data_IF_243546458491
#
_entry.id   IF_243546458491
#
_cell.length_a   1.000
_cell.length_b   1.000
_cell.length_c   1.000
_cell.angle_alpha   90.00
_cell.angle_beta   90.00
_cell.angle_gamma   90.00
#
_symmetry.space_group_name_H-M   'P 1'
#
loop_
_entity.id
_entity.type
_entity.pdbx_description
1 polymer ?
#
# COMPACT_ATOMS: atom_id res chain seq x y z
N UNK A 1 -45.54 -10.51 76.65
CA UNK A 1 -44.71 -10.11 75.18
C UNK A 1 -44.71 -11.43 74.63
N UNK A 2 -45.84 -11.55 73.46
CA UNK A 2 -46.15 -11.28 72.14
C UNK A 2 -44.81 -11.69 71.32
N UNK A 3 -45.09 -12.45 70.65
CA UNK A 3 -45.08 -12.98 69.13
C UNK A 3 -43.30 -13.33 68.45
N UNK A 4 -42.98 -14.10 68.68
CA UNK A 4 -42.22 -14.98 68.29
C UNK A 4 -42.03 -16.16 67.26
N UNK A 5 -43.95 -16.59 66.67
CA UNK A 5 -43.96 -17.71 66.25
C UNK A 5 -44.29 -16.85 64.68
N UNK A 6 -44.26 -15.65 64.50
CA UNK A 6 -44.70 -15.16 62.91
C UNK A 6 -43.09 -15.36 62.27
N UNK A 7 -42.08 -15.17 62.53
CA UNK A 7 -40.73 -14.58 62.02
C UNK A 7 -40.54 -16.07 61.84
N UNK A 8 -40.64 -16.88 62.49
CA UNK A 8 -39.88 -18.19 61.99
C UNK A 8 -40.33 -18.91 60.85
N UNK A 9 -41.98 -18.56 60.68
CA UNK A 9 -42.60 -18.85 59.53
C UNK A 9 -42.11 -18.52 57.81
N UNK A 10 -41.95 -17.06 58.73
CA UNK A 10 -41.49 -16.28 57.34
C UNK A 10 -40.16 -17.02 56.70
N UNK A 11 -39.17 -16.72 57.70
CA UNK A 11 -37.79 -17.50 57.33
C UNK A 11 -37.54 -19.09 56.73
N UNK A 12 -38.79 -19.87 57.18
CA UNK A 12 -38.93 -21.05 56.77
C UNK A 12 -39.48 -20.52 55.14
N UNK A 13 -40.37 -19.98 54.73
CA UNK A 13 -40.91 -19.66 53.78
C UNK A 13 -40.16 -19.01 52.67
N UNK A 14 -39.50 -17.96 53.07
CA UNK A 14 -38.18 -17.56 52.67
C UNK A 14 -37.25 -18.24 51.80
N UNK A 15 -36.96 -19.52 53.15
CA UNK A 15 -35.99 -20.22 52.66
C UNK A 15 -36.12 -21.21 51.42
N UNK A 16 -37.72 -22.08 51.98
CA UNK A 16 -38.12 -22.82 50.55
C UNK A 16 -38.65 -22.11 49.57
N UNK A 17 -38.55 -21.24 49.51
CA UNK A 17 -38.58 -20.29 47.83
C UNK A 17 -37.37 -20.28 47.11
N UNK A 18 -36.11 -19.72 48.42
CA UNK A 18 -34.60 -19.96 47.54
C UNK A 18 -34.06 -20.96 47.45
N UNK A 19 -34.75 -22.11 48.18
CA UNK A 19 -34.04 -23.45 47.85
C UNK A 19 -35.00 -24.13 46.50
N UNK A 20 -36.38 -23.68 46.23
CA UNK A 20 -37.06 -23.72 45.13
C UNK A 20 -36.24 -23.16 43.79
N UNK A 21 -35.86 -21.99 43.97
CA UNK A 21 -35.16 -21.13 43.11
C UNK A 21 -33.88 -21.59 42.42
N UNK A 22 -33.29 -22.44 43.08
CA UNK A 22 -32.02 -23.22 42.84
C UNK A 22 -31.90 -24.72 42.01
N UNK A 23 -33.22 -25.48 42.26
CA UNK A 23 -33.98 -26.54 41.69
C UNK A 23 -33.64 -25.84 40.82
N UNK A 24 -34.21 -25.58 40.02
CA UNK A 24 -34.43 -24.99 38.22
C UNK A 24 -33.45 -24.34 37.84
N UNK A 25 -32.06 -24.43 38.22
CA UNK A 25 -31.07 -24.16 37.52
C UNK A 25 -30.27 -25.76 37.77
N UNK A 26 -30.57 -26.28 37.01
CA UNK A 26 -30.02 -28.15 37.78
C UNK A 26 -28.84 -28.02 36.64
N UNK A 27 -27.39 -28.71 37.77
CA UNK A 27 -26.59 -29.05 36.58
C UNK A 27 -25.29 -29.07 37.38
N UNK A 28 -25.76 -30.19 38.70
CA UNK A 28 -24.41 -30.53 39.08
C UNK A 28 -23.75 -31.80 38.44
N UNK A 29 -22.23 -32.03 38.91
CA UNK A 29 -21.37 -32.94 37.89
C UNK A 29 -20.62 -32.37 36.37
N UNK A 30 -19.77 -32.09 36.44
CA UNK A 30 -18.48 -32.30 34.91
C UNK A 30 -18.51 -33.78 35.10
N UNK A 31 -19.27 -34.52 34.33
CA UNK A 31 -19.09 -35.48 33.39
C UNK A 31 -17.32 -35.32 32.56
N UNK A 32 -16.84 -36.06 32.88
CA UNK A 32 -15.84 -35.53 32.09
C UNK A 32 -16.08 -36.45 30.55
N UNK A 33 -16.46 -35.96 29.78
CA UNK A 33 -16.97 -36.44 28.20
C UNK A 33 -15.22 -35.35 27.43
N UNK A 34 -14.56 -36.10 27.43
CA UNK A 34 -13.31 -35.53 26.40
C UNK A 34 -13.96 -34.87 25.43
N UNK A 35 -13.70 -33.76 25.21
CA UNK A 35 -14.33 -32.88 23.89
C UNK A 35 -13.95 -34.43 23.18
N UNK A 36 -14.29 -34.37 21.41
CA UNK A 36 -14.24 -34.89 20.60
C UNK A 36 -13.44 -34.41 19.83
N UNK A 37 -12.47 -35.36 19.64
CA UNK A 37 -11.35 -35.22 19.34
C UNK A 37 -11.68 -34.90 17.93
N UNK A 38 -11.45 -33.20 17.62
CA UNK A 38 -11.87 -32.82 16.58
C UNK A 38 -10.21 -32.61 16.11
N UNK A 39 -9.77 -34.21 15.08
CA UNK A 39 -8.68 -34.10 14.35
C UNK A 39 -8.87 -32.92 13.54
N UNK A 40 -7.76 -31.83 13.61
CA UNK A 40 -7.43 -30.93 12.42
C UNK A 40 -7.27 -32.43 11.38
N UNK A 41 -8.39 -32.75 10.81
CA UNK A 41 -8.15 -33.04 9.50
C UNK A 41 -7.49 -31.90 8.63
N UNK A 42 -6.32 -31.27 8.87
CA UNK A 42 -5.79 -30.96 7.65
C UNK A 42 -6.08 -30.95 6.61
N UNK A 43 -7.19 -30.32 5.92
CA UNK A 43 -7.20 -30.55 4.92
C UNK A 43 -6.48 -30.01 3.65
N UNK A 44 -5.56 -30.28 3.63
CA UNK A 44 -4.25 -30.52 2.83
C UNK A 44 -4.64 -30.77 1.62
N UNK A 45 -5.28 -29.89 0.92
CA UNK A 45 -5.14 -30.08 -0.35
C UNK A 45 -4.40 -30.25 -1.30
N UNK A 46 -4.21 -31.72 -1.28
CA UNK A 46 -3.27 -32.52 -2.37
C UNK A 46 -2.96 -31.79 -3.34
N UNK A 47 -1.95 -30.61 -4.21
CA UNK A 47 -1.68 -30.46 -5.33
C UNK A 47 -1.84 -31.70 -6.25
N UNK A 48 -2.57 -31.88 -7.26
CA UNK A 48 -2.65 -32.38 -8.31
C UNK A 48 -1.34 -32.79 -8.97
N UNK A 49 -0.82 -33.94 -9.47
CA UNK A 49 1.05 -33.76 -9.70
C UNK A 49 0.84 -33.43 -11.11
N UNK A 50 1.83 -31.92 -11.44
CA UNK A 50 1.65 -31.56 -12.71
C UNK A 50 2.60 -32.47 -13.59
N UNK A 51 1.48 -32.77 -14.56
CA UNK A 51 1.95 -33.59 -16.04
C UNK A 51 2.73 -33.14 -17.31
N UNK A 52 3.64 -32.80 -17.25
CA UNK A 52 4.02 -33.01 -18.48
C UNK A 52 3.64 -32.11 -19.68
N UNK A 53 4.68 -30.84 -19.74
CA UNK A 53 4.97 -30.58 -21.32
C UNK A 53 3.76 -29.97 -22.26
N UNK A 54 4.27 -28.32 -22.79
CA UNK A 54 4.70 -28.21 -24.02
C UNK A 54 5.31 -26.69 -24.32
N UNK A 55 6.54 -27.05 -25.00
CA UNK A 55 6.75 -25.99 -25.73
C UNK A 55 6.86 -24.58 -25.54
N UNK A 56 8.22 -24.35 -25.11
CA UNK A 56 9.04 -23.44 -25.28
C UNK A 56 9.59 -23.02 -26.67
N UNK A 57 9.01 -21.61 -27.10
CA UNK A 57 9.38 -21.03 -28.63
C UNK A 57 11.03 -20.19 -27.84
N UNK A 58 12.36 -21.55 -28.16
CA UNK A 58 13.61 -20.28 -28.56
C UNK A 58 13.58 -19.55 -29.28
N UNK A 59 13.44 -18.11 -29.41
CA UNK A 59 14.02 -17.53 -30.31
C UNK A 59 15.71 -17.37 -30.39
N UNK A 60 15.85 -18.23 -31.99
CA UNK A 60 17.01 -18.56 -32.33
C UNK A 60 17.77 -16.84 -32.50
N UNK A 61 19.34 -16.68 -31.92
CA UNK A 61 20.41 -16.26 -31.97
C UNK A 61 20.88 -15.47 -33.09
N UNK A 62 19.97 -14.14 -33.23
CA UNK A 62 20.80 -13.15 -34.31
C UNK A 62 22.36 -12.34 -34.02
N UNK A 63 22.72 -12.73 -35.10
CA UNK A 63 24.40 -12.18 -35.12
C UNK A 63 24.32 -10.83 -34.80
N UNK A 64 25.27 -10.54 -33.97
CA UNK A 64 25.73 -8.89 -33.78
C UNK A 64 26.43 -8.40 -34.99
N UNK A 65 25.30 -7.67 -35.15
CA UNK A 65 26.03 -6.07 -35.98
C UNK A 65 26.23 -5.14 -34.97
N UNK A 66 27.03 -4.41 -34.68
CA UNK A 66 27.85 -3.63 -33.67
C UNK A 66 27.77 -2.26 -34.48
N UNK A 67 26.79 -0.99 -33.50
CA UNK A 67 26.70 -0.32 -34.47
C UNK A 67 27.88 0.94 -34.29
N UNK A 68 28.58 1.76 -34.82
CA UNK A 68 29.38 3.01 -34.91
C UNK A 68 28.60 3.88 -33.62
N UNK A 69 29.24 4.36 -32.60
CA UNK A 69 28.68 5.63 -32.13
C UNK A 69 28.48 7.12 -33.00
N UNK A 70 27.32 7.10 -33.41
CA UNK A 70 26.79 8.51 -33.81
C UNK A 70 26.88 9.84 -32.92
N UNK A 71 27.85 10.71 -32.60
CA UNK A 71 27.57 11.85 -31.74
C UNK A 71 26.35 11.97 -31.97
N UNK A 72 25.40 12.22 -30.27
CA UNK A 72 24.56 12.52 -29.88
C UNK A 72 24.39 14.41 -29.20
N UNK A 73 23.34 15.14 -30.38
CA UNK A 73 23.58 16.03 -30.30
C UNK A 73 23.49 16.66 -28.35
N UNK A 74 23.67 17.59 -28.27
CA UNK A 74 23.48 18.25 -26.79
C UNK A 74 21.95 18.89 -26.64
N UNK A 75 21.08 18.45 -26.27
CA UNK A 75 19.75 19.02 -26.23
C UNK A 75 19.26 20.27 -25.70
N UNK A 76 19.15 20.95 -26.70
CA UNK A 76 19.06 22.57 -25.88
C UNK A 76 17.70 22.76 -25.24
N UNK A 77 17.56 23.75 -24.28
CA UNK A 77 16.42 23.51 -23.16
C UNK A 77 15.36 23.79 -23.71
N UNK A 78 14.34 23.05 -23.77
CA UNK A 78 13.16 23.36 -23.98
C UNK A 78 12.61 24.77 -23.09
N UNK A 79 11.49 25.36 -23.96
CA UNK A 79 10.74 26.52 -22.86
C UNK A 79 10.25 25.71 -21.46
N UNK A 80 10.00 26.61 -20.32
CA UNK A 80 9.88 26.57 -18.72
C UNK A 80 8.66 25.69 -18.82
N UNK A 81 8.68 24.19 -18.87
CA UNK A 81 7.73 23.19 -18.09
C UNK A 81 7.28 24.02 -16.79
N UNK A 82 5.94 24.50 -16.85
CA UNK A 82 5.02 24.35 -15.44
C UNK A 82 4.40 23.27 -14.82
N UNK A 83 5.06 22.31 -13.65
CA UNK A 83 4.77 21.32 -13.48
C UNK A 83 3.77 21.44 -12.55
N UNK A 84 2.58 20.62 -12.42
CA UNK A 84 1.24 20.70 -11.12
C UNK A 84 1.95 20.81 -9.41
N UNK A 85 1.58 21.46 -8.86
CA UNK A 85 2.24 21.41 -7.83
C UNK A 85 1.52 20.07 -6.91
N UNK A 86 0.90 19.51 -7.23
CA UNK A 86 0.40 18.64 -6.25
C UNK A 86 -0.23 16.85 -7.34
N UNK A 87 1.04 16.25 -6.36
CA UNK A 87 0.52 15.15 -6.42
C UNK A 87 -0.27 14.44 -5.77
N UNK A 88 -2.14 14.59 -5.36
CA UNK A 88 -2.59 14.42 -4.86
C UNK A 88 -3.83 13.61 -5.85
N UNK A 89 -3.74 12.85 -6.66
CA UNK A 89 -4.50 11.87 -7.15
C UNK A 89 -5.82 13.10 -7.77
N UNK A 90 -5.48 14.45 -8.03
CA UNK A 90 -6.46 15.26 -8.82
C UNK A 90 -5.72 15.49 -10.23
N UNK A 91 -7.13 15.76 -11.16
CA UNK A 91 -6.15 16.44 -12.51
C UNK A 91 -5.60 17.44 -12.49
N UNK A 92 -4.44 17.33 -12.96
CA UNK A 92 -3.42 18.46 -13.52
C UNK A 92 -4.63 19.96 -14.15
N UNK A 93 -4.67 20.78 -14.19
CA UNK A 93 -4.93 22.02 -14.59
C UNK A 93 -4.61 22.44 -15.99
N UNK A 94 -5.05 22.69 -17.22
CA UNK A 94 -4.38 22.47 -18.64
C UNK A 94 -3.31 23.90 -18.74
N UNK A 95 -2.52 24.18 -17.62
CA UNK A 95 -1.75 24.93 -16.97
C UNK A 95 -1.01 24.74 -16.59
N UNK A 96 -0.34 23.33 -16.17
CA UNK A 96 0.46 22.61 -15.97
C UNK A 96 0.48 21.19 -16.14
N UNK A 97 1.43 20.95 -16.58
CA UNK A 97 1.80 19.10 -16.76
C UNK A 97 2.09 18.20 -16.05
N UNK A 98 1.33 17.48 -15.20
CA UNK A 98 2.11 16.04 -14.95
C UNK A 98 1.86 14.94 -16.01
N UNK A 99 2.98 13.86 -15.67
CA UNK A 99 2.72 12.54 -17.45
C UNK A 99 2.58 11.64 -16.27
N UNK A 100 1.73 11.51 -15.31
CA UNK A 100 1.58 10.33 -14.54
C UNK A 100 0.75 9.63 -15.26
N UNK A 101 -0.45 9.49 -15.57
CA UNK A 101 -1.45 8.90 -15.98
C UNK A 101 -2.52 10.18 -16.54
N UNK A 102 -2.66 10.33 -17.97
CA UNK A 102 -4.31 10.80 -18.77
C UNK A 102 -5.21 10.11 -18.50
N UNK A 103 -6.44 10.66 -17.88
CA UNK A 103 -7.48 10.52 -17.91
C UNK A 103 -8.29 11.09 -19.51
N UNK A 104 -9.21 10.12 -19.82
CA UNK A 104 -9.79 10.53 -21.11
C UNK A 104 -11.59 10.04 -20.41
N UNK A 105 -12.22 11.57 -20.14
CA UNK A 105 -13.83 11.39 -19.45
C UNK A 105 -14.52 11.62 -20.77
N UNK A 106 -16.17 10.99 -20.75
CA UNK A 106 -17.03 10.98 -21.39
C UNK A 106 -18.28 10.79 -20.67
N UNK A 107 -19.09 12.18 -21.17
CA UNK A 107 -20.70 11.98 -19.80
C UNK A 107 -20.04 11.48 -18.54
N UNK A 108 -19.34 12.10 -18.11
CA UNK A 108 -18.44 11.76 -16.95
C UNK A 108 -18.11 10.93 -16.01
N UNK A 109 -17.52 9.73 -17.25
CA UNK A 109 -17.32 8.45 -16.91
C UNK A 109 -15.68 7.98 -18.20
N UNK A 110 -14.95 7.45 -17.43
CA UNK A 110 -13.88 7.53 -17.65
C UNK A 110 -14.14 6.44 -18.79
N UNK A 111 -13.10 6.82 -19.89
CA UNK A 111 -13.44 6.33 -21.21
C UNK A 111 -11.66 5.13 -21.63
N UNK A 112 -10.97 6.00 -21.91
CA UNK A 112 -9.43 5.52 -21.62
C UNK A 112 -8.39 6.27 -20.37
N UNK A 113 -7.75 5.55 -20.16
CA UNK A 113 -6.41 5.83 -19.16
C UNK A 113 -4.98 5.54 -20.10
N UNK A 114 -4.25 6.46 -20.19
CA UNK A 114 -2.95 6.35 -20.88
C UNK A 114 -1.61 6.75 -19.46
N UNK A 115 -0.92 5.80 -20.18
CA UNK A 115 0.21 5.74 -18.46
C UNK A 115 0.00 4.77 -17.54
N UNK A 116 -0.91 4.07 -17.63
CA UNK A 116 -1.10 2.99 -16.32
C UNK A 116 -1.72 1.89 -17.13
N UNK A 117 -1.50 0.40 -16.43
CA UNK A 117 -1.87 -0.55 -16.56
C UNK A 117 -3.32 -0.90 -16.68
N UNK A 118 -3.95 -0.26 -16.00
CA UNK A 118 -5.53 -0.39 -15.72
C UNK A 118 -6.30 0.24 -16.18
N UNK A 119 -7.21 -0.41 -17.36
CA UNK A 119 -8.15 0.85 -17.91
C UNK A 119 -9.48 1.05 -16.98
N UNK A 120 -9.47 2.33 -17.73
CA UNK A 120 -11.38 2.85 -16.88
C UNK A 120 -11.80 1.49 -17.04
N UNK A 121 -12.56 1.89 -15.76
CA UNK A 121 -13.83 1.18 -15.40
C UNK A 121 -15.10 1.76 -14.97
N UNK A 122 -16.60 1.95 -15.85
CA UNK A 122 -17.50 2.94 -15.34
C UNK A 122 -18.52 2.69 -13.88
N UNK A 123 -17.82 2.03 -13.16
CA UNK A 123 -18.32 2.06 -11.95
C UNK A 123 -18.19 3.55 -11.21
N UNK A 124 -19.39 4.44 -11.04
CA UNK A 124 -18.96 5.47 -10.64
C UNK A 124 -18.38 6.13 -9.15
N UNK A 125 -18.27 4.86 -8.73
CA UNK A 125 -17.13 4.78 -7.00
C UNK A 125 -15.78 4.97 -7.20
N UNK A 126 -15.40 4.45 -8.30
CA UNK A 126 -14.32 4.57 -8.61
C UNK A 126 -13.17 6.01 -8.83
N UNK A 127 -12.24 6.07 -8.59
CA UNK A 127 -11.50 7.21 -8.71
C UNK A 127 -11.37 7.93 -10.19
N UNK A 128 -11.03 7.50 -11.03
CA UNK A 128 -11.13 7.67 -12.19
C UNK A 128 -12.67 8.33 -12.77
N UNK A 129 -13.51 7.29 -12.43
CA UNK A 129 -15.03 8.19 -12.51
C UNK A 129 -15.57 9.31 -12.19
N UNK A 130 -15.20 8.86 -11.08
CA UNK A 130 -14.88 10.16 -9.57
C UNK A 130 -14.69 11.68 -10.48
N UNK A 131 -13.41 11.52 -10.44
CA UNK A 131 -12.33 12.37 -11.07
C UNK A 131 -13.15 12.99 -12.41
N UNK A 132 -13.67 12.19 -13.53
CA UNK A 132 -14.39 12.64 -14.54
C UNK A 132 -16.00 13.47 -14.08
N UNK A 133 -16.37 12.71 -13.17
CA UNK A 133 -17.48 13.69 -12.87
C UNK A 133 -17.05 15.12 -11.80
N UNK A 134 -15.87 15.57 -11.05
CA UNK A 134 -15.82 16.43 -10.46
C UNK A 134 -15.76 17.41 -12.08
N UNK A 135 -14.60 16.84 -12.76
CA UNK A 135 -13.82 18.00 -13.83
C UNK A 135 -15.43 18.50 -14.88
N UNK A 136 -16.33 17.64 -15.03
CA UNK A 136 -16.92 17.96 -16.41
C UNK A 136 -17.54 16.36 -17.10
N UNK A 137 -18.90 16.19 -18.06
CA UNK A 137 -19.04 15.54 -18.72
C UNK A 137 -17.45 14.93 -19.48
N UNK A 138 -17.00 15.88 -20.22
CA UNK A 138 -16.15 15.59 -21.73
C UNK A 138 -14.78 15.68 -20.69
N UNK A 139 -14.10 15.97 -19.71
CA UNK A 139 -12.71 16.40 -19.71
C UNK A 139 -11.49 15.27 -20.20
N UNK A 140 -10.53 15.70 -20.16
CA UNK A 140 -9.12 14.72 -20.48
C UNK A 140 -8.01 16.05 -19.77
N UNK A 141 -7.34 15.56 -19.32
CA UNK A 141 -6.32 15.72 -18.39
C UNK A 141 -5.50 14.35 -17.72
N UNK A 142 -4.21 15.00 -16.82
CA UNK A 142 -3.65 14.26 -16.14
C UNK A 142 -3.63 14.25 -14.77
N UNK A 143 -3.87 12.77 -14.14
CA UNK A 143 -3.51 12.74 -12.82
C UNK A 143 -1.90 13.06 -12.51
N UNK A 144 -1.89 13.45 -11.65
CA UNK A 144 -0.48 13.41 -10.99
C UNK A 144 -0.35 12.02 -9.36
N UNK A 145 -0.09 11.13 -9.82
CA UNK A 145 0.18 9.93 -9.17
C UNK A 145 1.30 9.69 -8.07
N UNK A 146 1.16 9.67 -6.62
CA UNK A 146 2.33 9.11 -5.88
C UNK A 146 1.97 7.13 -5.79
N UNK A 147 2.83 6.52 -5.69
CA UNK A 147 2.67 5.52 -5.07
C UNK A 147 3.16 5.26 -3.65
N UNK A 148 2.28 4.90 -3.16
CA UNK A 148 2.73 3.52 -2.04
C UNK A 148 2.23 2.30 -2.57
N UNK A 149 3.22 1.31 -2.36
CA UNK A 149 2.82 -0.19 -2.33
C UNK A 149 2.96 -0.67 -1.14
N UNK A 150 2.06 -1.32 -0.90
CA UNK A 150 2.33 -2.79 0.14
C UNK A 150 2.54 -4.37 -0.43
N UNK A 151 3.52 -4.77 -0.13
CA UNK A 151 3.86 -6.07 -0.03
C UNK A 151 3.27 -6.83 1.51
N UNK A 152 3.18 -7.95 1.34
CA UNK A 152 2.90 -9.05 2.72
C UNK A 152 3.26 -10.49 2.15
N UNK A 153 4.55 -10.54 3.07
CA UNK A 153 5.10 -11.73 3.00
C UNK A 153 5.03 -12.63 4.69
N UNK A 154 4.09 -13.50 5.16
CA UNK A 154 3.73 -14.37 5.51
C UNK A 154 4.62 -15.61 5.56
N UNK A 155 5.05 -15.63 6.70
CA UNK A 155 5.81 -17.50 6.70
C UNK A 155 5.10 -18.57 6.15
N UNK A 156 4.13 -18.76 6.25
CA UNK A 156 2.90 -19.71 5.59
C UNK A 156 1.61 -19.20 5.02
N UNK A 157 1.08 -19.77 3.65
CA UNK A 157 -0.55 -18.79 3.25
C UNK A 157 -1.16 -18.54 4.15
N UNK A 158 -1.81 -17.07 3.92
CA UNK A 158 -2.35 -16.52 5.01
C UNK A 158 -3.57 -15.68 4.55
N UNK A 159 -4.70 -15.53 5.04
CA UNK A 159 -5.71 -14.63 5.27
C UNK A 159 -5.14 -13.31 5.89
N UNK A 160 -5.16 -12.16 5.30
CA UNK A 160 -4.83 -10.79 5.73
C UNK A 160 -5.73 -10.06 5.44
N UNK A 161 -5.85 -9.09 6.34
CA UNK A 161 -6.62 -7.95 6.22
C UNK A 161 -5.81 -6.64 6.26
N UNK A 162 -5.86 -5.45 5.21
CA UNK A 162 -5.18 -4.28 5.42
C UNK A 162 -6.28 -3.03 4.76
N UNK A 163 -5.92 -1.95 5.65
CA UNK A 163 -6.78 -0.77 5.48
C UNK A 163 -5.86 0.07 5.74
N UNK A 164 -6.34 1.07 5.26
CA UNK A 164 -5.16 2.62 5.12
C UNK A 164 -6.48 3.68 5.82
N UNK A 165 -6.02 3.79 7.28
CA UNK A 165 -5.94 5.25 7.82
C UNK A 165 -5.83 6.88 6.97
N UNK A 166 -6.67 7.07 6.66
CA UNK A 166 -5.99 8.84 6.07
C UNK A 166 -7.21 9.83 6.44
N UNK A 167 -6.51 11.16 6.56
CA UNK A 167 -7.15 12.23 6.49
C UNK A 167 -7.67 12.86 5.18
N UNK A 168 -7.43 12.05 4.14
CA UNK A 168 -8.11 12.16 2.69
C UNK A 168 -9.04 10.83 2.59
N UNK A 169 -8.55 10.72 0.84
CA UNK A 169 -9.46 10.25 0.55
C UNK A 169 -8.63 8.90 -0.34
N UNK A 170 -9.24 7.60 -0.25
CA UNK A 170 -8.14 6.64 -1.76
C UNK A 170 -8.60 7.08 -2.66
N UNK A 171 -7.86 7.71 -3.84
CA UNK A 171 -8.17 8.10 -4.99
C UNK A 171 -7.51 7.10 -5.89
N UNK A 172 -6.69 6.16 -5.79
CA UNK A 172 -6.55 5.29 -6.62
C UNK A 172 -5.95 4.14 -5.79
N UNK A 173 -6.19 2.84 -6.39
CA UNK A 173 -5.95 1.70 -5.83
C UNK A 173 -6.22 0.48 -6.70
N UNK A 174 -4.78 -0.34 -6.39
CA UNK A 174 -5.63 -2.07 -6.89
C UNK A 174 -4.47 -2.94 -6.02
N UNK A 175 -5.42 -3.79 -5.93
CA UNK A 175 -6.98 -3.89 -6.12
C UNK A 175 -7.62 -3.26 -5.46
N UNK A 176 -8.61 -2.93 -6.60
CA UNK A 176 -9.64 -1.66 -5.72
C UNK A 176 -9.95 -1.63 -4.48
N UNK A 177 -9.98 -0.30 -3.97
CA UNK A 177 -9.81 -0.51 -2.43
C UNK A 177 -11.16 -0.44 -2.14
N UNK A 178 -12.14 -0.96 -1.18
CA UNK A 178 -13.22 -1.48 -0.49
C UNK A 178 -13.51 -0.56 0.44
N UNK A 179 -14.74 -0.22 1.16
CA UNK A 179 -14.71 0.33 2.16
C UNK A 179 -14.48 -0.26 3.55
N UNK A 180 -13.91 -0.34 4.27
CA UNK A 180 -13.12 -0.64 5.46
C UNK A 180 -11.81 -1.47 4.96
N UNK A 181 -11.30 -1.36 3.49
CA UNK A 181 -10.12 -1.47 3.12
C UNK A 181 -10.32 -3.34 2.53
N UNK A 182 -9.27 -3.80 2.10
CA UNK A 182 -8.83 -4.73 1.62
C UNK A 182 -9.07 -6.01 2.44
N UNK A 183 -10.12 -6.63 2.65
CA UNK A 183 -10.45 -8.06 3.48
C UNK A 183 -10.01 -9.06 2.90
N UNK A 184 -9.62 -10.08 3.88
CA UNK A 184 -9.47 -11.21 3.14
C UNK A 184 -8.71 -11.47 1.89
N UNK A 185 -7.49 -10.59 1.88
CA UNK A 185 -6.31 -11.07 0.90
C UNK A 185 -5.47 -12.33 1.50
N UNK A 186 -5.17 -13.30 0.38
CA UNK A 186 -4.64 -14.33 0.72
C UNK A 186 -3.18 -14.31 0.60
N UNK A 187 -2.50 -14.03 0.84
CA UNK A 187 -1.21 -13.79 0.76
C UNK A 187 0.14 -15.11 0.91
N UNK A 188 0.86 -15.07 0.34
CA UNK A 188 1.69 -16.68 -0.11
C UNK A 188 2.63 -15.88 0.72
N UNK A 189 3.81 -17.04 1.08
CA UNK A 189 5.53 -16.70 1.28
C UNK A 189 6.38 -15.85 0.47
N UNK A 190 5.76 -16.33 -0.73
CA UNK A 190 6.30 -15.61 -2.56
C UNK A 190 6.16 -13.78 -1.92
N UNK A 191 5.31 -13.62 -1.26
CA UNK A 191 4.88 -11.83 -1.60
C UNK A 191 3.39 -12.34 -2.87
N UNK A 192 3.47 -13.20 -3.47
CA UNK A 192 2.52 -13.68 -4.23
C UNK A 192 0.55 -13.17 -3.66
N UNK A 193 -0.43 -12.42 -4.10
CA UNK A 193 -1.46 -12.50 -3.49
C UNK A 193 -2.75 -12.63 -4.21
N UNK A 194 -3.93 -13.23 -3.73
CA UNK A 194 -5.31 -13.42 -4.23
C UNK A 194 -6.26 -12.86 -4.01
N UNK A 195 -6.87 -11.88 -4.02
CA UNK A 195 -7.69 -11.12 -3.69
C UNK A 195 -9.36 -11.05 -5.00
N UNK A 196 -10.25 -11.26 -4.37
CA UNK A 196 -11.26 -11.55 -5.03
C UNK A 196 -11.27 -12.53 -6.35
N UNK A 197 -10.63 -13.32 -5.91
CA UNK A 197 -10.07 -14.30 -7.00
C UNK A 197 -9.14 -14.22 -8.45
N UNK A 198 -8.58 -13.10 -8.29
CA UNK A 198 -7.64 -12.33 -9.09
C UNK A 198 -6.29 -12.27 -8.54
N UNK A 199 -5.40 -12.52 -9.22
CA UNK A 199 -3.91 -12.49 -8.11
C UNK A 199 -3.25 -11.42 -8.52
N UNK A 200 -2.38 -10.69 -7.43
CA UNK A 200 -1.86 -9.69 -7.51
C UNK A 200 -0.40 -9.77 -6.96
N UNK A 201 0.75 -9.14 -7.10
CA UNK A 201 1.81 -9.02 -6.91
C UNK A 201 2.08 -8.01 -5.62
N UNK A 202 1.29 -6.59 -4.99
CA UNK A 202 1.08 -5.83 -4.03
C UNK A 202 -0.20 -5.19 -4.24
N UNK A 203 -0.35 -4.49 -3.09
CA UNK A 203 -1.52 -3.90 -2.55
C UNK A 203 -0.97 -2.72 -3.20
N UNK A 204 -1.62 -1.53 -4.27
CA UNK A 204 -1.28 -0.36 -4.24
C UNK A 204 -2.82 0.52 -4.18
N UNK A 205 -1.79 1.64 -3.27
CA UNK A 205 -2.90 3.05 -3.00
C UNK A 205 -2.57 4.13 -3.50
N UNK A 206 -2.79 5.24 -3.40
CA UNK A 206 -2.92 7.04 -3.73
C UNK A 206 -4.19 7.49 -2.55
N UNK A 207 -3.51 8.23 -1.64
CA UNK A 207 -5.04 9.31 -1.19
C UNK A 207 -4.52 10.95 -1.93
N UNK A 208 -5.37 11.18 -1.48
CA UNK A 208 -5.18 12.87 -1.95
C UNK A 208 -4.91 14.07 -0.77
N UNK A 209 -4.17 13.30 -0.09
CA UNK A 209 -3.32 14.12 0.85
C UNK A 209 -2.23 14.89 0.51
N UNK A 210 -2.53 16.53 0.95
CA UNK A 210 -1.71 17.44 0.33
C UNK A 210 -0.68 17.75 0.81
N UNK A 211 -1.07 17.85 2.75
CA UNK A 211 -0.15 18.51 3.61
C UNK A 211 0.86 17.60 4.20
N UNK A 212 1.65 17.45 3.38
CA UNK A 212 3.27 16.28 3.66
C UNK A 212 3.46 17.26 4.51
N UNK A 213 4.35 16.74 5.72
CA UNK A 213 5.00 17.42 6.37
C UNK A 213 6.69 17.80 5.59
N UNK A 214 7.46 18.55 5.22
CA UNK A 214 8.58 18.79 4.71
C UNK A 214 9.69 18.36 5.70
N UNK A 215 10.30 17.34 5.36
CA UNK A 215 11.12 16.63 6.70
C UNK A 215 12.50 18.03 6.21
N UNK A 216 13.23 17.92 7.76
CA UNK A 216 14.60 18.80 8.20
C UNK A 216 15.92 18.42 7.63
N UNK A 217 16.13 16.83 7.72
CA UNK A 217 16.86 16.62 7.15
C UNK A 217 16.68 15.73 6.00
N UNK A 218 17.94 15.51 5.41
CA UNK A 218 17.89 14.67 4.12
C UNK A 218 19.48 14.75 2.94
N UNK A 219 19.41 14.02 2.00
CA UNK A 219 20.38 14.34 1.00
C UNK A 219 20.02 15.32 -0.10
N UNK A 220 21.09 15.72 -0.08
CA UNK A 220 21.00 16.77 -1.50
C UNK A 220 22.22 16.04 -2.79
N UNK A 221 21.33 15.78 -3.34
CA UNK A 221 22.31 15.04 -4.69
C UNK A 221 22.03 15.34 -5.91
N UNK A 222 23.17 15.33 -7.02
CA UNK A 222 22.93 15.70 -8.78
C UNK A 222 21.88 14.79 -8.92
N UNK A 223 21.69 15.21 -10.06
CA UNK A 223 20.23 14.84 -10.86
C UNK A 223 20.88 13.43 -11.18
N UNK A 224 22.06 13.03 -11.84
CA UNK A 224 22.56 11.66 -12.70
C UNK A 224 22.95 10.81 -11.21
N UNK A 225 22.71 11.57 -9.59
CA UNK A 225 23.05 9.91 -8.74
C UNK A 225 22.12 9.96 -7.82
N UNK A 226 20.83 9.95 -8.41
CA UNK A 226 19.17 9.68 -7.80
C UNK A 226 19.56 8.46 -7.68
N UNK A 227 19.67 7.59 -8.86
CA UNK A 227 19.42 6.06 -9.42
C UNK A 227 20.47 5.55 -8.09
N UNK A 228 21.68 5.86 -8.53
CA UNK A 228 22.36 5.20 -7.13
C UNK A 228 22.32 5.43 -5.88
N UNK A 229 21.61 6.38 -5.22
CA UNK A 229 21.38 6.97 -4.04
C UNK A 229 20.00 6.19 -3.88
N UNK A 230 19.42 6.09 -4.66
CA UNK A 230 18.28 5.62 -4.20
C UNK A 230 18.48 4.04 -3.99
N UNK A 231 18.91 3.45 -4.54
CA UNK A 231 19.26 2.16 -4.71
C UNK A 231 20.21 1.54 -3.14
N UNK A 232 21.29 2.48 -2.90
CA UNK A 232 21.90 2.44 -1.57
C UNK A 232 21.12 2.36 -0.33
N UNK A 233 19.85 3.62 -0.42
CA UNK A 233 19.40 4.14 0.60
C UNK A 233 18.25 2.49 0.73
N UNK A 234 17.63 2.45 0.10
CA UNK A 234 16.45 1.10 -0.13
C UNK A 234 17.43 0.03 0.48
N UNK A 235 18.46 -0.53 -0.16
CA UNK A 235 19.37 -1.07 0.96
C UNK A 235 19.59 -1.45 2.15
N UNK A 236 20.00 -0.10 2.83
CA UNK A 236 20.13 0.40 4.18
C UNK A 236 18.89 0.05 5.00
N UNK A 237 17.84 0.20 4.62
CA UNK A 237 16.47 0.51 4.97
C UNK A 237 15.41 -0.90 4.98
N UNK A 238 16.47 -1.66 4.69
CA UNK A 238 15.54 -3.69 4.56
C UNK A 238 14.33 -3.27 3.62
N UNK A 239 14.88 -3.07 2.24
CA UNK A 239 14.24 -3.14 0.83
C UNK A 239 14.80 -4.65 0.37
N UNK A 240 13.93 -5.04 -0.43
CA UNK A 240 15.22 -6.42 -1.49
C UNK A 240 15.43 -5.61 -2.32
N UNK A 241 16.13 -6.53 -2.89
CA UNK A 241 16.68 -5.98 -4.32
C UNK A 241 15.29 -6.08 -5.50
N UNK A 242 14.09 -6.92 -5.56
CA UNK A 242 13.27 -6.29 -6.38
C UNK A 242 12.16 -5.19 -5.94
N UNK A 243 11.90 -5.34 -4.62
CA UNK A 243 11.24 -3.91 -3.63
C UNK A 243 12.40 -2.78 -4.28
N UNK A 244 13.48 -2.47 -3.79
CA UNK A 244 14.01 -1.55 -4.48
C UNK A 244 14.48 -1.32 -6.16
N UNK A 245 14.36 -2.31 -6.71
CA UNK A 245 14.52 -1.98 -8.57
C UNK A 245 12.53 -1.39 -8.82
N UNK A 246 11.95 -1.99 -8.19
CA UNK A 246 10.46 -1.41 -8.28
C UNK A 246 10.32 -0.12 -7.87
N UNK A 247 10.95 0.16 -6.64
CA UNK A 247 10.83 1.65 -6.33
C UNK A 247 12.19 2.85 -7.21
N UNK A 248 12.72 2.25 -7.82
CA UNK A 248 14.00 2.81 -8.33
C UNK A 248 13.24 3.29 -10.12
N UNK A 249 12.36 1.85 -10.56
CA UNK A 249 11.72 2.05 -11.82
C UNK A 249 10.66 3.09 -11.71
N UNK A 250 10.06 3.40 -10.85
CA UNK A 250 9.21 4.33 -10.39
C UNK A 250 9.56 5.51 -10.31
N UNK A 251 10.26 6.20 -9.64
CA UNK A 251 10.78 7.77 -9.17
C UNK A 251 11.94 8.22 -9.87
N UNK A 252 12.60 7.10 -10.32
CA UNK A 252 14.20 8.04 -10.92
C UNK A 252 13.83 8.45 -12.22
N UNK A 253 12.92 7.68 -12.97
CA UNK A 253 12.41 8.71 -14.44
C UNK A 253 11.62 9.85 -13.85
N UNK A 254 11.16 9.70 -13.16
CA UNK A 254 10.11 10.91 -12.80
C UNK A 254 11.09 12.34 -12.08
N UNK A 255 12.08 11.92 -11.32
CA UNK A 255 12.87 12.60 -10.57
C UNK A 255 14.26 13.25 -11.33
N UNK A 256 14.54 12.51 -12.65
CA UNK A 256 15.79 12.64 -13.53
C UNK A 256 14.48 13.46 -14.59
N UNK A 257 13.59 13.69 -14.70
CA UNK A 257 12.45 14.44 -15.86
C UNK A 257 12.04 15.93 -15.33
N UNK A 258 12.55 15.84 -14.00
CA UNK A 258 12.20 17.28 -13.39
C UNK A 258 13.50 18.53 -14.16
N UNK A 259 13.11 19.76 -14.07
CA UNK A 259 13.96 20.98 -14.28
C UNK A 259 14.67 20.98 -13.22
N UNK A 260 15.72 20.91 -12.60
CA UNK A 260 16.49 20.89 -11.89
C UNK A 260 18.22 20.20 -12.38
N UNK A 261 18.74 20.73 -11.38
CA UNK A 261 20.20 20.39 -11.03
C UNK A 261 20.43 18.96 -10.17
N UNK A 262 19.68 18.98 -8.85
CA UNK A 262 19.98 18.70 -7.69
C UNK A 262 18.66 17.77 -7.14
N UNK A 263 18.18 17.03 -6.79
CA UNK A 263 17.13 16.37 -5.60
C UNK A 263 17.72 16.52 -3.97
N UNK A 264 17.16 16.63 -3.17
CA UNK A 264 16.93 16.53 -1.98
C UNK A 264 16.14 15.68 -1.79
N UNK A 265 16.79 14.56 -1.43
CA UNK A 265 15.97 12.59 -0.83
C UNK A 265 15.82 12.98 0.80
N UNK A 266 14.71 12.83 1.71
CA UNK A 266 14.38 12.51 2.66
C UNK A 266 13.80 11.48 2.89
N UNK A 267 13.63 11.19 4.33
CA UNK A 267 12.72 10.10 4.48
C UNK A 267 11.65 10.83 5.52
N UNK A 268 10.00 10.32 4.93
CA UNK A 268 9.29 10.93 5.64
C UNK A 268 9.43 9.93 6.99
N UNK A 269 9.35 10.80 8.49
CA UNK A 269 9.23 10.11 9.64
C UNK A 269 8.07 9.45 9.86
N UNK A 270 8.38 8.33 10.17
CA UNK A 270 6.85 7.47 10.98
C UNK A 270 5.39 8.18 11.20
N UNK A 271 5.96 8.72 12.55
CA UNK A 271 5.17 10.10 12.93
C UNK A 271 4.13 10.55 11.96
N UNK A 272 5.20 11.63 10.96
CA UNK A 272 4.49 12.12 10.00
C UNK A 272 3.68 11.54 9.12
N UNK A 273 3.76 10.33 8.53
CA UNK A 273 3.36 9.18 7.60
C UNK A 273 1.93 8.80 8.49
N UNK A 274 2.25 8.18 9.63
CA UNK A 274 1.25 7.77 10.37
C UNK A 274 0.17 8.88 10.56
N UNK A 275 0.42 10.25 10.86
CA UNK A 275 -0.96 11.38 10.68
C UNK A 275 -1.78 11.67 9.46
N UNK A 276 -1.00 10.77 8.34
CA UNK A 276 -1.36 11.06 6.96
C UNK A 276 -1.98 10.00 6.32
N UNK A 277 -1.43 8.75 5.98
CA UNK A 277 -1.74 7.64 5.26
C UNK A 277 -1.12 6.34 6.80
N UNK A 278 -1.74 6.26 7.82
CA UNK A 278 -1.32 4.88 8.26
C UNK A 278 -2.23 3.64 7.78
N UNK A 279 -1.19 2.83 7.43
CA UNK A 279 -1.54 1.30 7.03
C UNK A 279 -1.71 0.58 8.23
N UNK A 280 -2.97 -0.46 8.81
CA UNK A 280 -3.50 -1.14 9.53
C UNK A 280 -3.12 -2.35 8.88
N UNK A 281 -2.61 -4.05 9.33
CA UNK A 281 -2.26 -5.06 8.88
C UNK A 281 -3.29 -6.09 9.88
N UNK A 282 -3.85 -7.20 9.78
CA UNK A 282 -4.24 -7.92 10.29
C UNK A 282 -4.48 -8.91 9.68
N UNK A 283 -3.34 -10.75 10.58
CA UNK A 283 -2.81 -10.33 11.58
C UNK A 283 -1.28 -9.30 11.75
N UNK A 284 -1.46 -9.05 12.77
CA UNK A 284 -0.11 -7.28 12.57
C UNK A 284 0.99 -8.61 12.28
N UNK A 285 1.64 -7.79 11.30
CA UNK A 285 3.23 -8.75 10.59
C UNK A 285 3.87 -7.96 12.21
N UNK A 286 4.97 -8.97 12.30
CA UNK A 286 6.22 -9.26 13.05
C UNK A 286 7.06 -8.60 13.05
N UNK A 287 7.29 -7.85 11.32
CA UNK A 287 8.14 -7.14 10.91
C UNK A 287 7.27 -5.97 9.80
N UNK A 288 7.48 -4.86 10.06
CA UNK A 288 7.05 -3.34 8.97
C UNK A 288 7.99 -2.81 9.14
N UNK A 289 8.23 -2.81 7.11
CA UNK A 289 9.16 -1.84 7.00
C UNK A 289 9.01 -1.08 6.32
N UNK A 290 8.86 0.62 6.25
CA UNK A 290 7.95 1.45 5.65
C UNK A 290 9.06 2.87 5.26
N UNK A 291 9.13 2.71 3.56
CA UNK A 291 10.26 3.23 2.91
C UNK A 291 9.59 4.13 2.23
N UNK A 292 9.12 5.75 3.28
CA UNK A 292 8.45 6.78 2.40
C UNK A 292 9.31 8.41 2.18
N UNK A 293 9.46 8.28 0.92
CA UNK A 293 10.53 9.25 0.21
C UNK A 293 9.67 10.68 0.07
N UNK A 294 10.64 11.80 0.96
CA UNK A 294 10.05 13.48 -0.01
C UNK A 294 11.25 13.79 -0.44
N UNK A 295 10.73 13.86 -1.72
CA UNK A 295 11.68 14.53 -3.31
C UNK A 295 11.65 16.21 -2.88
N UNK A 296 12.36 16.95 -3.23
CA UNK A 296 12.29 18.14 -4.20
C UNK A 296 13.44 18.49 -4.82
N UNK A 297 12.98 19.12 -5.85
CA UNK A 297 14.18 19.39 -6.75
C UNK A 297 14.91 21.18 -6.32
N UNK A 298 15.74 20.82 -6.68
CA UNK A 298 16.30 22.09 -6.51
C UNK A 298 17.57 22.55 -7.56
N UNK A 299 17.58 23.72 -7.88
CA UNK A 299 18.41 23.95 -8.81
C UNK A 299 19.93 24.06 -8.33
N UNK A 300 20.41 24.71 -7.43
CA UNK A 300 21.67 24.61 -6.71
C UNK A 300 21.57 23.83 -5.62
N UNK A 301 23.12 23.22 -4.76
CA UNK A 301 23.23 22.74 -3.73
C UNK A 301 22.44 23.28 -2.66
N UNK A 302 22.52 23.03 -1.56
CA UNK A 302 22.06 23.42 -0.24
C UNK A 302 22.70 22.87 0.67
N UNK A 303 23.22 23.36 1.93
CA UNK A 303 22.95 22.80 3.06
C UNK A 303 22.55 22.20 4.15
N UNK A 304 21.91 20.84 4.43
CA UNK A 304 21.12 20.14 5.17
C UNK A 304 21.56 19.15 6.13
N UNK A 305 21.09 18.73 7.27
CA UNK A 305 21.71 17.77 8.24
C UNK A 305 21.66 16.36 7.38
N UNK A 306 22.54 15.75 7.43
CA UNK A 306 22.15 14.18 7.24
C UNK A 306 21.13 13.72 8.14
N UNK A 307 19.88 12.74 7.59
CA UNK A 307 19.56 11.57 8.19
C UNK A 307 20.04 10.83 9.31
N UNK A 308 19.70 10.66 10.08
CA UNK A 308 19.79 9.53 11.04
C UNK A 308 18.81 7.98 10.34
N UNK A 309 20.35 7.31 9.44
CA UNK A 309 19.04 6.22 8.91
C UNK A 309 18.92 5.45 10.16
N UNK A 310 17.46 4.34 9.92
CA UNK A 310 17.17 3.39 11.26
C UNK A 310 18.41 2.34 10.30
N UNK A 311 18.50 1.27 11.36
CA UNK A 311 18.97 0.31 11.40
C UNK A 311 17.86 -0.91 10.39
N UNK A 312 18.45 -1.52 9.24
CA UNK A 312 17.53 -2.42 8.54
C UNK A 312 17.09 -3.63 9.42
N UNK A 313 15.75 -4.32 9.46
CA UNK A 313 14.99 -4.64 10.45
C UNK A 313 15.54 -6.16 9.93
N UNK A 314 16.17 -7.10 10.84
CA UNK A 314 15.99 -8.67 9.87
C UNK A 314 14.56 -8.90 10.05
N UNK A 315 14.47 -9.62 8.28
CA UNK A 315 12.91 -10.12 8.40
C UNK A 315 13.18 -11.53 8.93
N UNK A 316 12.33 -11.62 9.63
CA UNK A 316 11.87 -12.47 10.66
C UNK A 316 10.53 -12.37 11.02
N UNK A 317 9.90 -14.05 10.79
CA UNK A 317 8.61 -14.33 10.94
C UNK A 317 7.58 -13.27 9.50
N UNK A 318 6.20 -13.13 9.93
CA UNK A 318 5.61 -12.23 8.77
C UNK A 318 6.13 -10.75 8.58
N UNK A 319 6.93 -10.63 7.80
CA UNK A 319 6.75 -9.25 7.23
C UNK A 319 5.70 -8.65 6.13
N UNK A 320 5.91 -7.14 6.64
CA UNK A 320 5.22 -6.44 5.48
C UNK A 320 5.95 -5.22 5.23
N UNK A 321 5.76 -4.92 4.08
CA UNK A 321 6.45 -3.65 3.30
C UNK A 321 5.61 -3.00 2.62
N UNK A 322 5.72 -1.38 3.51
CA UNK A 322 5.80 -0.30 2.38
C UNK A 322 6.38 0.43 1.83
N UNK A 323 6.36 0.64 0.59
CA UNK A 323 7.01 1.91 0.28
C UNK A 323 6.76 2.75 -0.68
N UNK A 324 6.91 4.05 -1.11
CA UNK A 324 6.64 5.02 -1.70
C UNK A 324 7.30 6.33 -1.53
N UNK A 325 6.60 7.71 -1.76
CA UNK A 325 6.95 8.92 -1.41
C UNK A 325 6.51 10.40 -2.64
N UNK A 326 6.60 11.72 -2.40
CA UNK A 326 5.94 12.41 -3.01
C UNK A 326 7.33 13.33 -3.61
N UNK A 327 6.85 14.49 -3.94
CA UNK A 327 7.59 15.12 -4.87
C UNK A 327 6.66 16.77 -4.30
N UNK A 328 7.85 17.41 -3.73
CA UNK A 328 7.47 18.48 -3.12
C UNK A 328 7.76 19.69 -4.62
N UNK A 329 6.53 20.31 -5.18
CA UNK A 329 6.66 20.90 -6.72
C UNK A 329 6.42 22.66 -6.10
N UNK A 330 6.55 22.56 -4.81
CA UNK A 330 6.23 24.25 -3.92
C UNK A 330 7.83 24.79 -4.06
#
# INVERSE_FOLDING_TARGET
MKNSRGDMALWIILGVIILSSLALVGGLFPNKRKPPQVNPETVMLKDAPESGSQKNLQLKTLSRITPTPTPTPTPTPGPPVNYCNHDNGLPADATCVCREVKIYCENGVCRDVQGHVNKCNPDPTLPYTKACKAHGANFTGYLCIAKPVIYLYPTTKTLIDVSVETEGEIVVSDPLYPVGGWKNVLAYPSGKLIYQGKEYRELFYESNVTNVKAPEDGFVVKKENVGTTLKDLNNKLGLTEYESKELTDFWVPRLTSLNSSYVLISLIKKKDKDKIDKINIKPNPDILIEVLYYFKPLDKQISIKPPELPQAPKRVGFTAVEWGGTIDRN
#
